data_IF_261010041674
#
_entry.id   IF_261010041674
#
_cell.length_a   1.000
_cell.length_b   1.000
_cell.length_c   1.000
_cell.angle_alpha   90.00
_cell.angle_beta   90.00
_cell.angle_gamma   90.00
#
_symmetry.space_group_name_H-M   'P 1'
#
loop_
_entity.id
_entity.type
_entity.pdbx_description
1 polymer ?
#
# COMPACT_ATOMS: atom_id res chain seq x y z
N UNK A 1 -36.35 -30.81 -17.48
CA UNK A 1 -35.74 -29.71 -16.52
C UNK A 1 -35.88 -28.44 -16.94
N UNK A 2 -36.56 -27.84 -16.04
CA UNK A 2 -36.76 -26.03 -16.45
C UNK A 2 -35.92 -25.67 -16.16
N UNK A 3 -35.97 -24.50 -17.68
CA UNK A 3 -35.42 -23.15 -17.21
C UNK A 3 -35.75 -22.20 -16.22
N UNK A 4 -34.84 -21.37 -14.91
CA UNK A 4 -35.65 -20.34 -14.31
C UNK A 4 -35.05 -19.16 -14.71
N UNK A 5 -35.52 -18.33 -15.51
CA UNK A 5 -34.97 -16.68 -15.51
C UNK A 5 -35.62 -15.93 -14.74
N UNK A 6 -34.68 -15.48 -14.24
CA UNK A 6 -35.16 -13.97 -12.84
C UNK A 6 -35.09 -12.64 -13.74
N UNK A 7 -36.04 -12.11 -13.57
CA UNK A 7 -36.58 -10.32 -14.19
C UNK A 7 -36.41 -9.85 -12.56
N UNK A 8 -35.47 -8.88 -12.98
CA UNK A 8 -35.39 -7.90 -11.24
C UNK A 8 -36.10 -6.67 -11.64
N UNK A 9 -37.12 -6.47 -10.93
CA UNK A 9 -37.89 -4.89 -11.41
C UNK A 9 -37.05 -4.04 -10.07
N UNK A 10 -36.82 -2.62 -10.64
CA UNK A 10 -36.16 -1.51 -9.59
C UNK A 10 -37.35 -0.94 -8.71
N UNK A 11 -36.99 -0.80 -7.71
CA UNK A 11 -37.98 0.34 -7.05
C UNK A 11 -37.60 1.86 -7.08
N UNK A 12 -38.07 2.90 -6.21
CA UNK A 12 -38.33 4.27 -6.89
C UNK A 12 -37.38 4.70 -6.57
N UNK A 13 -36.64 5.91 -7.54
CA UNK A 13 -36.09 7.15 -6.90
C UNK A 13 -36.88 8.30 -5.41
N UNK A 14 -36.10 8.29 -4.96
CA UNK A 14 -36.54 9.69 -4.15
C UNK A 14 -35.25 10.62 -4.02
N UNK A 15 -35.78 11.85 -4.82
CA UNK A 15 -35.40 12.99 -4.37
C UNK A 15 -36.72 13.85 -3.55
N UNK A 16 -35.66 15.54 -2.88
CA UNK A 16 -35.49 16.33 -3.10
C UNK A 16 -34.50 17.36 -2.67
N UNK A 17 -34.32 18.38 -2.40
CA UNK A 17 -35.25 19.04 -2.82
C UNK A 17 -33.52 20.98 -2.63
N UNK A 18 -33.61 21.31 -4.00
CA UNK A 18 -32.81 22.96 -3.78
C UNK A 18 -33.23 23.86 -3.16
N UNK A 19 -32.32 24.29 -1.95
CA UNK A 19 -33.01 25.53 -1.72
C UNK A 19 -31.53 26.67 -2.07
N UNK A 20 -31.35 27.83 -2.50
CA UNK A 20 -30.68 28.44 -3.44
C UNK A 20 -30.95 29.97 -2.06
N UNK A 21 -29.76 30.41 -1.57
CA UNK A 21 -30.28 31.80 -1.06
C UNK A 21 -29.07 32.71 -1.17
N UNK A 22 -29.22 33.77 -1.49
CA UNK A 22 -28.00 34.78 -1.99
C UNK A 22 -27.34 35.30 -1.08
N UNK A 23 -26.08 36.20 -1.50
CA UNK A 23 -25.19 36.53 -0.31
C UNK A 23 -25.70 38.09 -0.53
N UNK A 24 -24.97 38.95 0.54
CA UNK A 24 -24.42 40.29 0.03
C UNK A 24 -22.91 40.55 0.37
N UNK A 25 -22.34 41.29 -0.40
CA UNK A 25 -20.73 41.83 -0.68
C UNK A 25 -21.35 42.93 0.89
N UNK A 26 -19.93 42.84 1.10
CA UNK A 26 -19.24 44.61 1.67
C UNK A 26 -17.87 43.99 2.33
N UNK A 27 -16.87 45.36 1.70
CA UNK A 27 -15.69 45.79 1.53
C UNK A 27 -14.81 46.22 2.26
N UNK A 28 -14.07 46.33 3.03
CA UNK A 28 -12.74 47.64 2.83
C UNK A 28 -11.14 47.13 3.28
N UNK A 29 -10.20 47.28 2.23
CA UNK A 29 -9.02 47.27 2.83
C UNK A 29 -8.27 49.21 2.15
N UNK A 30 -7.22 49.50 2.35
CA UNK A 30 -6.23 49.70 3.78
C UNK A 30 -6.12 51.32 3.45
N UNK A 31 -4.80 51.70 4.54
CA UNK A 31 -3.61 51.99 4.00
C UNK A 31 -2.14 51.32 5.03
N UNK A 32 -1.24 51.31 5.14
CA UNK A 32 -0.11 51.95 3.99
C UNK A 32 0.81 52.07 4.86
N UNK A 33 2.24 51.88 4.34
CA UNK A 33 3.02 52.32 5.07
C UNK A 33 4.51 51.49 4.92
N UNK A 34 5.60 51.39 3.55
CA UNK A 34 7.22 51.92 3.30
C UNK A 34 7.33 52.90 3.78
N UNK A 35 8.68 52.81 4.14
CA UNK A 35 9.91 52.44 3.30
C UNK A 35 11.34 52.58 3.88
N UNK A 36 12.35 52.06 2.98
CA UNK A 36 13.86 51.92 2.79
C UNK A 36 14.60 52.15 3.94
N UNK A 37 15.85 51.41 4.29
CA UNK A 37 17.21 50.90 3.26
C UNK A 37 18.16 50.15 3.70
N UNK A 38 18.59 49.53 2.82
CA UNK A 38 19.95 49.01 2.58
C UNK A 38 21.26 49.69 3.04
N UNK A 39 22.17 49.50 3.23
CA UNK A 39 23.45 48.66 2.31
C UNK A 39 24.24 47.55 2.63
N UNK A 40 24.91 46.33 2.10
CA UNK A 40 26.44 46.46 1.43
C UNK A 40 26.64 44.62 0.85
N UNK A 41 27.11 44.95 -0.19
CA UNK A 41 28.00 44.56 -1.25
C UNK A 41 28.48 42.79 -0.91
N UNK A 42 29.09 41.58 -1.60
CA UNK A 42 29.30 41.47 -3.07
C UNK A 42 29.56 40.34 -3.36
N UNK A 43 29.43 39.33 -4.18
CA UNK A 43 30.37 39.32 -5.09
C UNK A 43 30.14 38.03 -6.11
N UNK A 44 29.97 38.89 -7.36
CA UNK A 44 29.22 37.70 -8.89
C UNK A 44 30.32 37.45 -9.45
N UNK A 45 31.24 36.06 -10.12
CA UNK A 45 31.84 36.13 -10.45
C UNK A 45 31.26 35.45 -11.91
N UNK A 46 31.38 36.36 -13.39
CA UNK A 46 31.01 36.00 -14.75
C UNK A 46 32.10 34.95 -15.09
N UNK A 47 32.03 34.07 -15.63
CA UNK A 47 33.28 33.45 -16.49
C UNK A 47 32.77 33.77 -17.83
N UNK A 48 33.51 34.23 -19.10
CA UNK A 48 33.74 34.57 -20.22
C UNK A 48 34.62 33.53 -20.93
N UNK A 49 34.40 33.16 -21.83
CA UNK A 49 35.06 31.99 -22.49
C UNK A 49 36.64 32.22 -22.65
N UNK A 50 37.17 31.25 -23.38
CA UNK A 50 38.53 31.52 -24.25
C UNK A 50 38.68 30.04 -24.84
N UNK A 51 39.36 30.40 -25.84
CA UNK A 51 39.54 29.54 -27.54
C UNK A 51 39.71 28.21 -27.15
N UNK A 52 39.76 27.36 -28.06
CA UNK A 52 40.35 26.45 -28.57
C UNK A 52 41.46 26.94 -29.86
N UNK A 53 42.59 25.76 -29.29
CA UNK A 53 43.65 25.11 -30.56
C UNK A 53 43.80 23.89 -29.88
N UNK A 54 45.09 23.11 -30.68
CA UNK A 54 45.28 22.18 -31.10
C UNK A 54 46.41 21.09 -30.40
N UNK A 55 46.00 20.10 -30.54
CA UNK A 55 47.25 19.25 -30.01
C UNK A 55 46.90 17.54 -29.97
N UNK A 56 47.52 17.15 -31.36
CA UNK A 56 48.17 16.17 -31.61
C UNK A 56 47.36 14.63 -31.84
N UNK A 57 47.37 14.47 -32.99
CA UNK A 57 47.45 12.55 -33.28
C UNK A 57 48.38 11.93 -32.36
N UNK A 58 47.58 11.00 -31.66
CA UNK A 58 48.48 9.77 -31.04
C UNK A 58 47.32 8.59 -31.42
N UNK A 59 48.03 7.82 -32.55
CA UNK A 59 47.39 6.28 -33.06
C UNK A 59 47.12 5.42 -32.36
N UNK A 60 46.39 4.96 -31.60
CA UNK A 60 45.85 4.13 -30.68
C UNK A 60 45.96 2.65 -31.32
N UNK A 61 46.85 1.91 -31.24
CA UNK A 61 46.95 0.40 -32.47
C UNK A 61 45.16 0.01 -31.78
N UNK A 62 44.98 -0.17 -33.46
CA UNK A 62 43.74 -1.11 -33.57
C UNK A 62 44.02 -2.35 -32.97
N UNK A 63 43.30 -2.71 -31.91
CA UNK A 63 42.91 -4.04 -31.25
C UNK A 63 41.88 -4.63 -32.30
N UNK A 64 42.44 -5.66 -33.57
CA UNK A 64 41.15 -6.48 -33.96
C UNK A 64 40.52 -7.33 -32.49
N UNK A 65 39.32 -7.03 -32.53
CA UNK A 65 38.16 -7.44 -32.24
C UNK A 65 37.56 -8.77 -32.96
N UNK A 66 37.99 -9.52 -32.76
CA UNK A 66 37.88 -11.03 -32.81
C UNK A 66 36.10 -10.97 -32.91
N UNK A 67 35.13 -10.89 -34.04
CA UNK A 67 33.55 -11.20 -33.83
C UNK A 67 33.78 -12.34 -33.27
N UNK A 68 33.30 -12.59 -32.45
CA UNK A 68 32.80 -14.61 -32.01
C UNK A 68 31.76 -14.47 -32.50
N UNK A 69 32.00 -16.52 -33.30
CA UNK A 69 30.70 -16.94 -34.35
C UNK A 69 29.43 -16.64 -33.68
N UNK A 70 28.41 -16.69 -34.47
CA UNK A 70 27.09 -16.90 -34.33
C UNK A 70 26.56 -17.81 -33.47
N UNK A 71 25.93 -17.45 -32.08
CA UNK A 71 25.57 -18.28 -31.24
C UNK A 71 23.93 -18.86 -32.38
N UNK A 72 24.12 -20.53 -31.95
CA UNK A 72 23.07 -20.93 -33.09
C UNK A 72 21.87 -20.14 -32.13
N UNK A 73 20.91 -20.19 -32.90
CA UNK A 73 19.30 -20.00 -32.02
C UNK A 73 19.26 -21.11 -31.46
N UNK A 74 19.34 -21.46 -29.98
CA UNK A 74 19.02 -21.74 -28.89
C UNK A 74 17.33 -22.22 -29.34
N UNK A 75 17.06 -23.25 -29.17
CA UNK A 75 15.00 -23.72 -28.93
C UNK A 75 14.80 -22.42 -28.11
N UNK A 76 13.89 -21.47 -28.59
CA UNK A 76 12.92 -20.78 -27.40
C UNK A 76 12.19 -22.05 -26.47
N UNK A 77 12.36 -22.55 -25.54
CA UNK A 77 11.61 -23.49 -24.68
C UNK A 77 10.69 -22.53 -24.43
N UNK A 78 9.39 -22.38 -25.25
CA UNK A 78 7.99 -22.05 -24.72
C UNK A 78 7.86 -22.62 -23.78
N UNK A 79 7.95 -21.83 -22.36
CA UNK A 79 7.74 -22.50 -21.30
C UNK A 79 6.06 -22.12 -21.29
N UNK A 80 5.54 -23.00 -21.42
CA UNK A 80 3.87 -23.61 -21.28
C UNK A 80 4.21 -22.85 -20.38
N UNK A 81 3.18 -21.92 -19.71
CA UNK A 81 2.63 -21.49 -18.66
C UNK A 81 1.13 -22.76 -18.07
N UNK A 82 1.31 -24.07 -17.72
CA UNK A 82 0.97 -25.53 -17.06
C UNK A 82 0.41 -24.43 -15.91
N UNK A 83 -0.69 -24.24 -16.41
CA UNK A 83 -2.17 -24.00 -15.32
C UNK A 83 -1.54 -25.22 -14.18
N UNK A 84 -1.40 -24.89 -13.11
CA UNK A 84 -1.49 -26.22 -12.34
C UNK A 84 -2.98 -27.01 -12.20
N UNK A 85 -2.69 -28.24 -12.19
CA UNK A 85 -3.99 -29.39 -12.36
C UNK A 85 -4.66 -28.91 -10.97
N UNK A 86 -6.16 -28.01 -11.27
CA UNK A 86 -7.18 -27.58 -9.89
C UNK A 86 -6.63 -28.38 -8.81
N UNK A 87 -6.50 -27.80 -8.12
CA UNK A 87 -5.98 -28.56 -6.12
C UNK A 87 -7.67 -29.17 -5.59
N UNK A 88 -6.85 -30.53 -6.23
CA UNK A 88 -8.17 -31.80 -5.56
C UNK A 88 -8.78 -31.73 -4.35
N UNK A 89 -7.77 -31.66 -3.20
CA UNK A 89 -7.60 -31.63 -1.48
C UNK A 89 -6.97 -30.44 -0.95
N UNK A 90 -7.67 -29.93 0.14
CA UNK A 90 -6.93 -29.27 0.71
C UNK A 90 -5.28 -29.81 1.83
N UNK A 91 -4.58 -28.91 1.64
CA UNK A 91 -3.00 -28.83 1.38
C UNK A 91 -2.64 -28.78 3.14
N UNK A 92 -1.91 -28.84 3.85
CA UNK A 92 -1.31 -28.65 5.32
C UNK A 92 -0.81 -27.30 5.37
N UNK A 93 -0.68 -26.69 6.10
CA UNK A 93 0.24 -25.13 6.30
C UNK A 93 1.82 -25.49 6.16
N UNK A 94 2.18 -26.99 6.49
CA UNK A 94 3.69 -27.05 6.47
C UNK A 94 3.40 -27.64 4.10
N UNK A 95 3.05 -27.89 3.69
CA UNK A 95 2.84 -28.18 2.53
C UNK A 95 2.71 -27.39 1.54
N UNK A 96 2.22 -26.17 2.76
CA UNK A 96 2.62 -24.65 1.79
C UNK A 96 3.73 -23.50 1.69
N UNK A 97 4.13 -24.32 3.00
CA UNK A 97 5.38 -23.45 3.16
C UNK A 97 6.31 -24.08 2.83
N UNK A 98 6.54 -25.58 2.02
CA UNK A 98 7.55 -26.19 1.02
C UNK A 98 7.29 -25.77 -0.40
N UNK A 99 6.72 -24.89 -0.92
CA UNK A 99 6.43 -24.50 -2.29
C UNK A 99 7.50 -23.29 -2.40
N UNK A 100 8.21 -23.23 -3.48
CA UNK A 100 9.46 -22.61 -3.57
C UNK A 100 9.02 -21.03 -3.20
N UNK A 101 10.08 -20.36 -2.49
CA UNK A 101 9.28 -18.88 -2.11
C UNK A 101 9.00 -18.07 -3.27
N UNK A 102 9.87 -17.94 -4.50
CA UNK A 102 9.32 -17.29 -5.82
C UNK A 102 8.27 -17.64 -5.83
N UNK A 103 7.22 -18.72 -5.62
CA UNK A 103 6.51 -19.23 -6.04
C UNK A 103 5.54 -18.45 -5.73
N UNK A 104 5.41 -18.92 -4.15
CA UNK A 104 4.74 -18.68 -2.85
C UNK A 104 4.33 -17.37 -2.87
N UNK A 105 5.14 -16.51 -3.11
CA UNK A 105 4.99 -14.77 -3.32
C UNK A 105 4.10 -14.45 -4.21
N UNK A 106 3.51 -14.95 -4.49
CA UNK A 106 2.19 -14.58 -5.69
C UNK A 106 1.08 -15.79 -5.07
N UNK A 107 1.03 -16.21 -4.26
CA UNK A 107 -0.12 -17.56 -3.37
C UNK A 107 -0.29 -16.91 -2.23
N UNK A 108 -1.74 -17.19 -1.72
CA UNK A 108 -2.31 -17.21 -0.41
C UNK A 108 -2.99 -18.62 -0.32
N UNK A 109 -3.56 -19.45 1.25
CA UNK A 109 -4.14 -20.33 1.00
C UNK A 109 -5.59 -20.27 1.78
N UNK A 110 -6.38 -20.92 1.24
CA UNK A 110 -7.81 -20.40 2.08
C UNK A 110 -8.60 -21.75 2.16
N UNK A 111 -8.80 -22.46 3.33
CA UNK A 111 -9.22 -22.90 4.02
C UNK A 111 -8.66 -24.34 3.03
N UNK A 112 -7.49 -24.08 2.94
CA UNK A 112 -6.63 -25.24 2.82
C UNK A 112 -6.51 -25.29 1.18
N UNK A 113 -7.26 -24.17 0.19
CA UNK A 113 -6.71 -24.37 -0.75
C UNK A 113 -5.81 -23.14 -1.14
N UNK A 114 -4.88 -23.54 -1.96
CA UNK A 114 -4.36 -22.49 -2.50
C UNK A 114 -4.67 -21.55 -4.02
N UNK A 115 -4.91 -20.30 -3.49
CA UNK A 115 -5.21 -19.35 -4.17
C UNK A 115 -4.19 -18.11 -4.83
N UNK A 116 -4.25 -17.74 -6.56
CA UNK A 116 -3.47 -16.98 -6.76
C UNK A 116 -3.87 -15.59 -5.56
N UNK A 117 -2.89 -14.37 -5.58
CA UNK A 117 -2.79 -13.50 -4.75
C UNK A 117 -3.72 -12.26 -5.83
N UNK A 118 -4.18 -11.10 -5.66
CA UNK A 118 -4.66 -9.97 -6.24
C UNK A 118 -3.04 -9.48 -7.04
N UNK A 119 -3.27 -9.29 -8.21
CA UNK A 119 -2.21 -8.61 -9.25
C UNK A 119 -1.93 -7.29 -8.61
N UNK A 120 -0.79 -7.19 -8.35
CA UNK A 120 -0.91 -5.80 -7.78
C UNK A 120 0.15 -4.81 -8.67
N UNK A 121 -0.54 -3.63 -9.07
CA UNK A 121 0.20 -2.69 -10.05
C UNK A 121 1.52 -1.72 -9.07
N UNK A 122 2.26 -1.36 -9.65
CA UNK A 122 3.49 -0.97 -9.61
C UNK A 122 3.05 0.67 -8.34
N UNK A 123 1.39 1.37 -8.53
CA UNK A 123 0.98 2.50 -7.94
C UNK A 123 0.55 1.74 -6.29
N UNK A 124 -0.17 0.79 -6.78
CA UNK A 124 -0.92 0.43 -5.29
C UNK A 124 0.53 -0.33 -4.12
N UNK A 125 1.73 -1.20 -4.73
CA UNK A 125 2.58 -1.40 -3.97
C UNK A 125 3.22 -0.19 -3.41
N UNK A 126 3.42 0.97 -4.12
CA UNK A 126 4.49 2.24 -3.37
C UNK A 126 3.16 3.08 -2.36
N UNK A 127 1.81 2.35 -2.84
CA UNK A 127 0.88 3.36 -0.98
C UNK A 127 1.10 2.10 -0.41
N UNK A 128 1.34 0.89 -0.55
CA UNK A 128 1.13 0.13 0.89
C UNK A 128 2.88 0.11 1.18
N UNK A 129 3.64 0.50 0.42
CA UNK A 129 5.10 0.45 1.26
C UNK A 129 4.77 2.30 1.89
N UNK A 130 4.25 3.32 1.31
CA UNK A 130 4.47 4.28 1.85
C UNK A 130 3.65 4.45 3.22
N UNK A 131 2.34 3.68 3.45
CA UNK A 131 1.61 3.20 4.61
C UNK A 131 2.63 2.35 5.83
N UNK A 132 3.12 1.50 5.23
CA UNK A 132 3.85 0.37 6.22
C UNK A 132 5.15 1.38 7.08
N UNK A 133 5.55 2.64 6.05
CA UNK A 133 6.64 3.59 6.37
C UNK A 133 6.05 4.58 7.44
N UNK A 134 5.06 4.71 7.78
CA UNK A 134 4.21 5.89 8.16
C UNK A 134 3.95 5.50 9.46
N UNK A 135 3.37 3.47 9.38
CA UNK A 135 2.94 2.79 10.54
C UNK A 135 4.25 2.92 11.60
N UNK A 136 5.33 2.43 10.40
CA UNK A 136 6.73 1.93 11.27
C UNK A 136 7.23 3.43 12.01
N UNK A 137 6.78 4.75 11.55
CA UNK A 137 6.95 6.25 12.21
C UNK A 137 6.34 6.29 13.55
N UNK A 138 5.60 5.91 13.48
CA UNK A 138 4.44 5.81 14.62
C UNK A 138 5.11 5.07 15.84
N UNK A 139 5.30 3.94 14.90
CA UNK A 139 5.72 2.64 16.11
C UNK A 139 6.97 3.08 17.09
N UNK A 140 7.88 3.73 16.20
CA UNK A 140 9.18 3.60 16.35
C UNK A 140 9.36 5.09 17.21
N UNK A 141 8.25 6.35 17.15
CA UNK A 141 8.35 7.18 17.98
C UNK A 141 7.14 6.79 19.58
N UNK A 142 6.10 5.88 19.72
CA UNK A 142 5.61 5.34 20.83
C UNK A 142 6.75 4.17 21.03
N UNK A 143 7.55 3.60 20.76
CA UNK A 143 8.79 3.17 21.83
C UNK A 143 10.07 3.51 21.94
N UNK A 144 9.63 4.67 21.53
CA UNK A 144 10.61 5.79 22.01
C UNK A 144 10.19 6.48 23.47
N UNK A 145 9.31 6.49 23.43
CA UNK A 145 8.41 7.18 24.38
C UNK A 145 8.11 6.32 25.51
N UNK A 146 7.48 4.90 25.34
CA UNK A 146 7.26 3.68 26.11
C UNK A 146 8.72 3.79 26.92
N UNK A 147 9.84 3.49 26.35
CA UNK A 147 10.70 2.59 26.53
C UNK A 147 10.52 1.05 26.08
N UNK A 148 11.48 -0.09 26.22
CA UNK A 148 11.16 -1.33 26.19
C UNK A 148 9.88 -1.48 26.83
N UNK A 149 8.04 -0.99 27.24
CA UNK A 149 7.27 -1.88 27.62
C UNK A 149 6.25 -1.97 26.62
N UNK A 150 6.69 -2.22 24.87
CA UNK A 150 6.46 -2.42 24.12
C UNK A 150 6.92 -2.18 23.14
N UNK A 151 6.99 -3.66 21.85
CA UNK A 151 7.55 -3.42 20.64
C UNK A 151 6.62 -3.92 19.88
N UNK A 152 7.01 -2.90 18.53
CA UNK A 152 6.27 -2.54 17.17
C UNK A 152 6.74 -2.89 16.29
N UNK A 153 6.70 -3.89 15.03
CA UNK A 153 7.43 -4.31 13.99
C UNK A 153 6.06 -3.43 12.97
N UNK A 154 6.89 -3.16 11.78
CA UNK A 154 6.17 -3.22 10.31
C UNK A 154 6.41 -4.39 9.63
N UNK A 155 6.05 -4.81 8.63
CA UNK A 155 6.10 -5.27 7.33
C UNK A 155 4.97 -5.51 5.89
N UNK A 156 5.48 -5.86 4.97
CA UNK A 156 5.18 -5.72 3.76
C UNK A 156 4.77 -6.67 2.89
N UNK A 157 3.85 -7.57 2.36
CA UNK A 157 3.89 -8.84 1.44
C UNK A 157 4.29 -10.43 2.69
N UNK A 158 4.26 -10.36 4.12
CA UNK A 158 4.30 -11.00 4.63
C UNK A 158 3.11 -12.32 4.85
N UNK A 159 3.62 -13.34 5.25
CA UNK A 159 2.27 -14.54 5.31
C UNK A 159 2.14 -14.57 6.89
N UNK A 160 0.86 -13.77 7.03
CA UNK A 160 -0.01 -13.87 8.33
C UNK A 160 -0.94 -15.15 7.93
N UNK A 161 -0.86 -16.05 8.79
CA UNK A 161 -1.15 -17.30 9.32
C UNK A 161 -2.54 -17.25 10.25
N UNK A 162 -4.11 -17.44 9.63
CA UNK A 162 -5.12 -16.98 10.62
C UNK A 162 -5.26 -17.77 11.83
N UNK A 163 -5.31 -19.28 10.68
CA UNK A 163 -5.62 -20.58 11.65
C UNK A 163 -5.20 -21.35 10.67
N UNK A 164 -4.76 -22.79 11.41
CA UNK A 164 -4.53 -23.94 11.03
C UNK A 164 -4.49 -25.01 10.47
N UNK A 165 -6.34 -24.80 10.62
CA UNK A 165 -7.30 -26.13 10.56
C UNK A 165 -8.21 -25.68 9.86
N UNK A 166 -8.75 -25.86 8.47
CA UNK A 166 -7.88 -26.13 7.54
C UNK A 166 -7.11 -24.38 7.50
N UNK A 167 -6.01 -24.71 7.12
CA UNK A 167 -5.05 -23.91 6.77
C UNK A 167 -5.58 -22.15 5.98
N UNK A 168 -5.62 -21.11 7.08
CA UNK A 168 -5.38 -19.87 6.11
C UNK A 168 -4.70 -18.62 5.94
N UNK A 169 -4.04 -18.58 5.34
CA UNK A 169 -3.13 -17.27 5.70
C UNK A 169 -3.41 -16.62 4.57
N UNK A 170 -3.17 -15.29 4.76
CA UNK A 170 -3.65 -14.36 3.97
C UNK A 170 -2.10 -12.51 3.69
N UNK A 171 -1.52 -12.00 2.71
CA UNK A 171 -0.26 -11.78 2.11
C UNK A 171 -1.16 -10.13 2.64
N UNK A 172 -1.35 -9.39 3.69
CA UNK A 172 -1.79 -7.79 3.51
C UNK A 172 -0.81 -6.88 2.84
N UNK A 173 -1.25 -5.98 2.31
CA UNK A 173 -0.21 -4.90 1.83
C UNK A 173 0.81 -4.12 2.75
N UNK A 174 0.05 -4.07 4.39
CA UNK A 174 0.75 -3.16 5.19
C UNK A 174 0.48 -4.65 6.49
N UNK A 175 1.30 -4.45 7.12
CA UNK A 175 0.49 -4.91 8.27
C UNK A 175 1.64 -4.35 9.98
N UNK A 176 1.00 -4.16 11.08
CA UNK A 176 1.27 -3.59 12.30
C UNK A 176 1.18 -4.86 13.40
N UNK A 177 2.39 -5.30 13.41
CA UNK A 177 2.52 -6.61 14.65
C UNK A 177 3.64 -5.93 16.05
N UNK A 178 3.25 -6.83 17.03
CA UNK A 178 4.02 -7.11 18.32
C UNK A 178 5.50 -7.74 17.99
N UNK A 179 7.19 -7.19 17.98
CA UNK A 179 7.70 -7.65 17.79
C UNK A 179 8.18 -9.08 18.32
N UNK A 180 8.58 -10.21 17.03
CA UNK A 180 8.30 -11.56 17.53
C UNK A 180 10.39 -11.74 17.39
N UNK A 181 10.28 -12.78 18.21
CA UNK A 181 11.58 -13.88 18.08
C UNK A 181 12.25 -14.08 16.59
N UNK A 182 13.24 -13.98 16.60
CA UNK A 182 13.69 -14.47 15.06
C UNK A 182 13.64 -15.58 14.68
N UNK A 183 12.67 -16.11 13.28
CA UNK A 183 12.48 -16.93 12.81
C UNK A 183 10.56 -17.58 13.53
N UNK A 184 10.01 -16.98 14.22
CA UNK A 184 8.43 -17.31 14.50
C UNK A 184 7.36 -16.71 13.25
N UNK A 185 6.65 -17.91 13.16
CA UNK A 185 5.36 -17.71 12.44
C UNK A 185 4.77 -16.28 12.69
N UNK A 186 4.56 -15.27 11.58
CA UNK A 186 3.71 -14.23 11.90
C UNK A 186 2.05 -14.66 11.78
N UNK A 187 1.76 -14.73 13.14
CA UNK A 187 0.05 -15.25 13.40
C UNK A 187 -0.74 -14.51 13.72
N UNK A 188 -1.68 -14.28 13.42
CA UNK A 188 -2.91 -13.14 13.46
C UNK A 188 -2.84 -12.93 15.17
N UNK A 189 -2.63 -13.57 16.15
CA UNK A 189 -2.79 -13.27 17.39
C UNK A 189 -1.36 -11.84 18.11
N UNK A 190 -0.57 -11.88 16.82
CA UNK A 190 0.59 -10.97 16.76
C UNK A 190 0.21 -9.73 16.36
N UNK A 191 -0.60 -10.02 15.49
CA UNK A 191 -1.09 -8.46 14.47
C UNK A 191 -2.14 -7.62 15.21
N UNK A 192 -1.69 -5.95 15.17
CA UNK A 192 -2.42 -4.88 15.60
C UNK A 192 -3.25 -4.63 14.84
N UNK A 193 -2.81 -4.48 13.68
CA UNK A 193 -3.17 -3.42 12.64
C UNK A 193 -2.87 -4.70 10.78
N UNK A 194 -3.68 -4.87 10.52
CA UNK A 194 -3.76 -4.90 8.76
C UNK A 194 -4.67 -3.93 8.16
N UNK A 195 -4.06 -3.86 7.19
CA UNK A 195 -3.74 -2.81 5.96
C UNK A 195 -3.71 -3.40 4.46
N UNK A 196 -5.13 -2.76 3.78
CA UNK A 196 -5.54 -3.66 2.50
C UNK A 196 -5.20 -2.40 1.57
N UNK A 197 -5.00 -2.25 -0.01
CA UNK A 197 -4.98 -1.40 -0.49
C UNK A 197 -6.10 -1.61 -1.29
N UNK A 198 -6.97 -1.06 -1.66
CA UNK A 198 -7.82 -1.00 -2.99
C UNK A 198 -7.68 -1.14 -4.55
N UNK A 199 -7.40 -2.41 -5.12
CA UNK A 199 -7.35 -2.15 -6.30
C UNK A 199 -9.32 -2.15 -7.33
N UNK A 200 -9.07 -1.64 -8.33
CA UNK A 200 -10.16 -1.49 -8.68
C UNK A 200 -10.73 -2.82 -8.70
N UNK A 201 -10.27 -4.12 -8.76
CA UNK A 201 -10.28 -5.56 -9.25
C UNK A 201 -10.42 -6.46 -7.62
N UNK A 202 -10.13 -5.83 -6.89
CA UNK A 202 -10.08 -6.17 -5.55
C UNK A 202 -11.36 -6.06 -4.16
N UNK A 203 -11.94 -4.72 -4.44
CA UNK A 203 -12.72 -4.00 -3.60
C UNK A 203 -13.83 -4.79 -2.52
N UNK A 204 -14.45 -6.04 -3.52
CA UNK A 204 -15.04 -6.99 -3.24
C UNK A 204 -14.85 -7.86 -2.00
N UNK A 205 -13.36 -8.31 -2.70
CA UNK A 205 -13.03 -9.61 -1.99
C UNK A 205 -12.42 -8.83 -0.61
N UNK A 206 -11.45 -7.82 -0.81
CA UNK A 206 -11.16 -6.87 0.76
C UNK A 206 -12.53 -6.66 1.26
N UNK A 207 -13.52 -6.06 1.11
CA UNK A 207 -14.65 -5.96 2.10
C UNK A 207 -15.30 -7.10 2.17
N UNK A 208 -15.08 -8.39 1.75
CA UNK A 208 -16.38 -8.53 2.18
C UNK A 208 -15.63 -10.21 2.78
N UNK A 209 -14.63 -11.13 1.93
CA UNK A 209 -14.14 -11.62 2.53
C UNK A 209 -12.89 -11.83 3.41
N UNK A 210 -12.00 -10.71 2.99
CA UNK A 210 -10.42 -10.89 3.83
C UNK A 210 -11.16 -10.19 5.26
N UNK A 211 -12.24 -9.15 5.07
CA UNK A 211 -12.77 -8.52 5.89
C UNK A 211 -13.07 -9.78 7.50
N UNK A 212 -14.09 -10.05 6.89
CA UNK A 212 -14.46 -11.51 7.67
C UNK A 212 -13.05 -12.43 8.18
N UNK A 213 -12.33 -12.77 7.02
CA UNK A 213 -10.85 -13.88 7.43
C UNK A 213 -10.34 -12.96 8.39
N UNK A 214 -10.01 -12.06 8.59
CA UNK A 214 -9.21 -11.01 9.54
C UNK A 214 -9.86 -10.99 11.06
N UNK A 215 -11.17 -10.31 10.92
CA UNK A 215 -12.22 -10.04 11.84
C UNK A 215 -12.45 -12.00 12.79
N UNK A 216 -12.59 -12.39 11.41
CA UNK A 216 -12.16 -14.02 12.27
C UNK A 216 -11.43 -14.48 13.34
N UNK A 217 -10.01 -14.35 12.73
CA UNK A 217 -8.18 -14.31 13.51
C UNK A 217 -8.13 -13.24 14.59
N UNK A 218 -9.68 -12.88 14.49
CA UNK A 218 -9.47 -11.71 15.90
C UNK A 218 -8.37 -10.27 15.95
N UNK A 219 -7.85 -10.47 15.16
CA UNK A 219 -7.37 -8.99 14.83
C UNK A 219 -7.98 -7.59 14.67
N UNK A 220 -7.06 -6.79 15.73
CA UNK A 220 -8.03 -5.70 16.22
C UNK A 220 -8.44 -4.78 15.51
N UNK A 221 -7.66 -4.19 14.49
CA UNK A 221 -8.22 -3.41 13.47
C UNK A 221 -7.80 -3.56 12.18
N UNK A 222 -8.72 -3.50 11.23
CA UNK A 222 -8.90 -3.26 9.77
C UNK A 222 -8.46 -2.07 9.09
N UNK A 223 -7.44 -1.59 7.86
CA UNK A 223 -8.11 -0.30 7.42
C UNK A 223 -8.28 -1.24 5.91
N UNK A 224 -9.00 -0.03 5.34
CA UNK A 224 -8.74 -0.10 4.21
C UNK A 224 -8.86 1.40 3.19
N UNK A 225 -7.60 1.38 2.22
CA UNK A 225 -6.77 2.17 1.37
C UNK A 225 -7.40 2.16 -0.03
N UNK A 226 -8.26 3.34 -0.38
CA UNK A 226 -8.73 3.80 -1.74
C UNK A 226 -6.99 4.79 -2.30
N UNK A 227 -6.78 4.09 -3.48
CA UNK A 227 -5.67 5.41 -3.62
C UNK A 227 -6.22 5.86 -5.54
N UNK A 228 -5.14 7.32 -5.95
CA UNK A 228 -4.82 7.18 -7.01
C UNK A 228 -3.35 7.40 -7.43
N UNK A 229 -3.28 8.37 -8.77
CA UNK A 229 -2.13 8.60 -9.07
C UNK A 229 -0.89 9.34 -8.62
N UNK A 230 -1.73 10.26 -7.33
CA UNK A 230 -0.86 10.73 -6.47
C UNK A 230 -0.61 10.56 -5.04
N UNK A 231 -1.79 9.52 -4.64
CA UNK A 231 -1.10 8.67 -3.07
C UNK A 231 -2.61 8.08 -2.91
N UNK A 232 -2.46 7.30 -1.64
CA UNK A 232 -3.75 7.35 -0.58
C UNK A 232 -4.62 8.92 -0.97
N UNK A 233 -5.93 8.31 -1.03
CA UNK A 233 -7.42 9.26 -0.79
C UNK A 233 -8.04 8.99 0.15
N UNK A 234 -8.19 7.82 0.27
CA UNK A 234 -9.10 7.62 1.21
C UNK A 234 -8.71 6.60 2.10
N UNK A 235 -8.97 6.65 3.69
CA UNK A 235 -9.03 5.41 4.11
C UNK A 235 -10.35 5.12 5.39
N UNK A 236 -10.27 3.75 5.01
CA UNK A 236 -11.58 3.46 5.92
C UNK A 236 -10.90 2.50 6.92
N UNK A 237 -11.53 3.00 8.16
CA UNK A 237 -11.15 2.19 9.90
C UNK A 237 -11.86 1.15 9.94
N UNK A 238 -11.52 0.02 10.57
CA UNK A 238 -12.97 -0.64 11.14
C UNK A 238 -12.05 -1.17 12.39
N UNK A 239 -12.72 -1.32 13.67
CA UNK A 239 -11.97 -2.36 14.91
C UNK A 239 -12.98 -3.03 15.61
N UNK A 240 -12.38 -4.45 15.94
CA UNK A 240 -13.34 -4.89 16.80
C UNK A 240 -13.31 -4.77 17.58
N UNK A 241 -14.81 -4.19 17.92
CA UNK A 241 -15.51 -3.74 19.43
C UNK A 241 -16.03 -5.11 20.78
N UNK A 242 -15.07 -4.87 21.47
CA UNK A 242 -15.20 -6.23 22.28
C UNK A 242 -14.78 -7.23 22.01
N UNK A 243 -14.21 -7.68 21.61
CA UNK A 243 -13.48 -8.66 20.76
C UNK A 243 -14.93 -9.33 19.83
N UNK A 244 -15.62 -8.49 19.60
CA UNK A 244 -16.79 -9.24 18.53
C UNK A 244 -16.85 -8.45 17.45
N UNK A 245 -17.14 -9.67 16.94
CA UNK A 245 -17.37 -9.98 15.01
C UNK A 245 -18.69 -9.72 14.85
N UNK A 246 -18.87 -8.92 13.92
CA UNK A 246 -17.97 -8.24 12.60
C UNK A 246 -17.65 -7.33 13.12
N UNK A 247 -16.28 -6.84 12.53
CA UNK A 247 -15.83 -5.31 12.41
C UNK A 247 -16.55 -4.42 12.81
N UNK A 248 -16.53 -3.36 13.47
CA UNK A 248 -17.15 -1.71 13.77
C UNK A 248 -16.47 -0.92 12.69
N UNK A 249 -17.21 -0.33 11.73
CA UNK A 249 -16.71 0.98 10.69
C UNK A 249 -16.01 2.06 12.01
N UNK A 250 -15.43 2.68 11.87
CA UNK A 250 -14.89 3.57 13.02
C UNK A 250 -14.54 5.15 12.76
N UNK A 251 -14.39 5.18 11.26
CA UNK A 251 -14.07 5.92 10.34
C UNK A 251 -14.49 6.03 8.93
N UNK A 252 -14.26 7.24 8.12
CA UNK A 252 -13.21 7.36 7.33
C UNK A 252 -12.73 8.89 6.91
N UNK A 253 -11.67 9.02 6.40
CA UNK A 253 -11.16 9.73 6.16
C UNK A 253 -10.44 10.03 4.43
N UNK A 254 -10.67 11.69 3.73
CA UNK A 254 -10.41 11.35 3.08
C UNK A 254 -9.57 12.62 2.65
N UNK A 255 -8.62 12.63 1.34
CA UNK A 255 -7.39 13.82 1.00
C UNK A 255 -7.96 14.98 1.05
N UNK A 256 -9.17 15.56 0.26
CA UNK A 256 -9.43 16.85 -0.09
C UNK A 256 -10.49 17.27 1.38
N UNK A 257 -10.27 16.90 2.67
CA UNK A 257 -11.13 17.20 3.72
C UNK A 257 -10.03 17.85 4.97
N UNK A 258 -9.14 17.64 4.51
CA UNK A 258 -8.05 18.19 5.69
C UNK A 258 -6.35 17.21 5.55
N UNK A 259 -5.16 18.18 6.12
CA UNK A 259 -3.84 17.24 6.07
C UNK A 259 -3.63 15.88 6.69
N UNK A 260 -4.91 15.50 7.38
CA UNK A 260 -4.64 14.59 8.45
C UNK A 260 -5.01 13.08 7.93
N UNK A 261 -4.66 12.22 7.42
CA UNK A 261 -5.19 10.93 6.91
C UNK A 261 -5.40 10.10 8.14
N UNK A 262 -4.25 9.74 9.21
CA UNK A 262 -5.05 9.38 10.34
C UNK A 262 -5.04 9.81 11.95
N UNK A 263 -6.10 9.76 12.62
CA UNK A 263 -5.30 9.88 14.03
C UNK A 263 -6.16 8.83 14.73
N UNK A 264 -5.67 8.03 15.89
CA UNK A 264 -5.86 7.18 16.04
C UNK A 264 -5.73 6.89 17.43
N UNK A 265 -5.52 6.32 18.94
CA UNK A 265 -5.67 5.90 19.91
C UNK A 265 -5.39 4.70 20.69
N UNK A 266 -5.73 3.91 19.88
CA UNK A 266 -5.79 2.39 20.01
C UNK A 266 -5.03 1.77 18.59
N UNK A 267 -3.87 0.99 18.46
CA UNK A 267 -3.17 0.51 19.96
C UNK A 267 -2.29 1.09 20.54
N UNK A 268 -1.82 2.31 20.19
CA UNK A 268 -1.47 3.74 21.00
C UNK A 268 -1.37 4.89 19.86
N UNK A 269 -1.12 6.15 20.28
CA UNK A 269 -1.06 7.15 19.40
C UNK A 269 -0.53 7.21 18.14
N UNK A 270 -1.44 7.10 17.23
CA UNK A 270 -0.90 6.97 15.88
C UNK A 270 -1.49 8.76 14.83
N UNK A 271 -0.41 9.42 14.08
CA UNK A 271 -0.65 10.59 13.70
C UNK A 271 -0.24 10.38 12.13
N UNK A 272 -0.87 10.23 11.13
CA UNK A 272 -0.25 9.82 9.94
C UNK A 272 -1.13 11.18 8.96
N UNK A 273 -0.30 11.71 8.10
CA UNK A 273 -0.68 12.57 7.28
C UNK A 273 -0.60 12.62 5.62
N UNK A 274 -1.25 13.39 5.09
CA UNK A 274 -1.80 12.63 3.30
C UNK A 274 -0.45 12.99 3.28
N UNK A 275 0.42 13.61 3.26
CA UNK A 275 1.71 13.68 2.98
C UNK A 275 2.70 12.47 2.59
N UNK A 276 2.06 12.21 4.13
CA UNK A 276 3.12 11.17 4.06
C UNK A 276 3.19 9.46 3.18
N UNK A 277 2.09 9.90 2.44
CA UNK A 277 1.10 8.70 1.60
C UNK A 277 1.41 9.29 0.20
N UNK A 278 1.66 9.69 -0.28
CA UNK A 278 2.40 10.44 -1.17
C UNK A 278 3.18 9.79 -1.89
N UNK A 279 3.03 9.27 -3.74
CA UNK A 279 3.93 8.52 -4.59
C UNK A 279 4.19 9.20 -5.82
N UNK A 280 3.50 10.53 -6.10
CA UNK A 280 3.99 11.66 -6.74
C UNK A 280 3.20 13.16 -6.26
N UNK A 281 3.65 14.11 -6.86
CA UNK A 281 3.61 15.28 -6.83
C UNK A 281 1.46 15.35 -7.04
N UNK A 282 1.16 16.43 -6.42
CA UNK A 282 -0.13 16.40 -7.16
C UNK A 282 -0.18 17.34 -8.69
N UNK A 283 -1.35 17.14 -9.68
CA UNK A 283 -0.73 17.62 -10.70
C UNK A 283 -1.61 19.03 -10.41
#
# INVERSE_FOLDING_TARGET
>A
MTKTTWSWTSPPRWAPCWSSATTPISSRCPPGGEPRSSPRRSSARKWTGCAATPAAHAESPRSRIRCAPPVEPGTIDTVTVVWPEPQHAPITWETFLDIDEEVRRDLEIVDGYVIPREQRGRDHQKVGTRLSLALERAAVTEMRRTGSASCYETNTEVDVLLWEVPPTARKPDAVLHRCLPEFEQLAAEHVVIVAEVLSTWSERRDRVHKMSDYADAGIPHYWLVSFDKVGAVVIERYALTGGSKPYTHIGTTHRDMGPVAVTATDPFPIEIRWQDLEVAPPL
#
